data_IF_372434439684
#
_entry.id   IF_372434439684
#
_cell.length_a   1.000
_cell.length_b   1.000
_cell.length_c   1.000
_cell.angle_alpha   90.00
_cell.angle_beta   90.00
_cell.angle_gamma   90.00
#
_symmetry.space_group_name_H-M   'P 1'
#
loop_
_entity.id
_entity.type
_entity.pdbx_description
1 polymer ?
#
# COMPACT_ATOMS: atom_id res chain seq x y z
N UNK A 1 -17.06 -16.96 34.17
CA UNK A 1 -16.49 -17.12 32.67
C UNK A 1 -17.60 -18.99 32.70
N UNK A 2 -17.34 -18.98 31.23
CA UNK A 2 -18.32 -20.33 30.77
C UNK A 2 -17.40 -21.24 31.16
N UNK A 3 -17.62 -22.81 31.49
CA UNK A 3 -17.01 -23.65 31.84
C UNK A 3 -15.99 -23.77 30.53
N UNK A 4 -16.52 -23.66 29.18
CA UNK A 4 -15.86 -24.11 27.75
C UNK A 4 -14.83 -23.14 28.01
N UNK A 5 -15.14 -21.82 28.12
CA UNK A 5 -13.67 -20.67 28.05
C UNK A 5 -12.56 -20.75 29.08
N UNK A 6 -13.07 -21.46 30.20
CA UNK A 6 -12.47 -21.35 31.78
C UNK A 6 -11.11 -22.53 31.05
N UNK A 7 -11.45 -23.32 30.90
CA UNK A 7 -11.12 -24.75 29.99
C UNK A 7 -10.48 -24.47 29.03
N UNK A 8 -10.88 -23.86 27.61
CA UNK A 8 -9.60 -22.84 27.04
C UNK A 8 -8.34 -22.53 27.30
N UNK A 9 -8.81 -21.19 28.20
CA UNK A 9 -7.60 -20.40 28.52
C UNK A 9 -6.96 -20.81 29.87
N UNK A 10 -7.05 -22.00 30.19
CA UNK A 10 -6.29 -22.41 30.89
C UNK A 10 -5.22 -23.44 30.29
N UNK A 11 -5.33 -23.73 28.94
CA UNK A 11 -4.43 -24.61 27.87
C UNK A 11 -4.06 -23.29 26.61
N UNK A 12 -5.01 -22.18 26.50
CA UNK A 12 -4.33 -21.16 25.58
C UNK A 12 -4.66 -20.11 26.19
N UNK A 13 -4.30 -19.08 26.25
CA UNK A 13 -4.48 -18.26 27.56
C UNK A 13 -5.18 -16.94 26.78
N UNK A 14 -6.22 -16.81 25.98
CA UNK A 14 -7.07 -16.59 25.07
C UNK A 14 -7.73 -15.07 25.83
N UNK A 15 -8.06 -15.34 26.80
CA UNK A 15 -8.59 -13.69 27.85
C UNK A 15 -7.34 -12.96 28.27
N UNK A 16 -6.67 -13.48 28.43
CA UNK A 16 -5.01 -12.54 28.51
C UNK A 16 -4.30 -12.23 27.46
N UNK A 17 -4.86 -12.89 26.10
CA UNK A 17 -4.32 -12.00 24.69
C UNK A 17 -5.42 -11.30 24.65
N UNK A 18 -6.80 -11.05 24.65
CA UNK A 18 -7.69 -10.65 25.01
C UNK A 18 -7.62 -9.30 25.23
N UNK A 19 -7.17 -9.29 26.77
CA UNK A 19 -7.35 -8.37 27.56
C UNK A 19 -5.84 -7.41 27.41
N UNK A 20 -5.12 -8.05 27.20
CA UNK A 20 -3.40 -7.21 26.77
C UNK A 20 -4.20 -6.49 25.26
N UNK A 21 -4.39 -6.89 24.40
CA UNK A 21 -4.73 -6.29 22.73
C UNK A 21 -6.01 -5.82 22.62
N UNK A 22 -6.82 -5.80 23.52
CA UNK A 22 -8.40 -5.46 23.09
C UNK A 22 -8.77 -4.56 24.16
N UNK A 23 -9.19 -5.70 25.07
CA UNK A 23 -9.70 -5.32 26.47
C UNK A 23 -9.16 -4.42 27.27
N UNK A 24 -8.06 -4.25 27.56
CA UNK A 24 -7.15 -3.17 28.45
C UNK A 24 -6.03 -2.50 27.52
N UNK A 25 -6.06 -2.50 26.11
CA UNK A 25 -5.67 -1.61 25.64
C UNK A 25 -6.14 -0.20 25.81
N UNK A 26 -5.26 0.68 26.23
CA UNK A 26 -5.58 2.21 26.20
C UNK A 26 -5.09 2.96 24.74
N UNK A 27 -6.24 3.55 24.06
CA UNK A 27 -5.44 4.11 23.28
C UNK A 27 -5.75 5.80 23.64
N UNK A 28 -5.25 6.69 22.50
CA UNK A 28 -5.74 8.31 22.69
C UNK A 28 -6.53 8.46 22.61
N UNK A 29 -7.41 9.48 23.07
CA UNK A 29 -8.69 10.06 23.40
C UNK A 29 -8.96 10.93 21.99
N UNK A 30 -7.87 11.55 21.23
CA UNK A 30 -8.27 12.59 20.24
C UNK A 30 -7.78 11.91 18.92
N UNK A 31 -7.92 10.41 18.65
CA UNK A 31 -8.32 10.11 17.11
C UNK A 31 -9.35 10.45 16.27
N UNK A 32 -9.05 10.95 15.38
CA UNK A 32 -9.80 11.05 14.42
C UNK A 32 -9.84 10.42 13.22
N UNK A 33 -10.78 11.00 11.88
CA UNK A 33 -10.86 10.26 11.09
C UNK A 33 -9.89 9.55 10.36
N UNK A 34 -8.51 10.20 10.25
CA UNK A 34 -7.06 9.25 9.39
C UNK A 34 -6.94 7.93 10.14
N UNK A 35 -7.71 7.62 11.29
CA UNK A 35 -7.09 6.46 12.31
C UNK A 35 -7.91 5.41 11.71
N UNK A 36 -8.88 5.47 11.00
CA UNK A 36 -9.77 4.63 10.48
C UNK A 36 -8.78 3.67 9.38
N UNK A 37 -7.75 4.24 8.86
CA UNK A 37 -7.39 3.34 7.68
C UNK A 37 -6.35 2.67 7.92
N UNK A 38 -6.18 2.37 9.29
CA UNK A 38 -5.43 0.91 9.68
C UNK A 38 -6.37 -0.06 9.91
N UNK A 39 -7.21 -0.01 10.69
CA UNK A 39 -8.65 -0.61 10.36
C UNK A 39 -9.28 -1.06 9.07
N UNK A 40 -9.31 -0.22 8.32
CA UNK A 40 -9.98 -0.05 7.18
C UNK A 40 -9.09 -1.19 6.10
N UNK A 41 -7.58 -1.05 6.05
CA UNK A 41 -6.51 -1.94 5.63
C UNK A 41 -6.43 -3.33 6.05
N UNK A 42 -6.98 -3.75 7.22
CA UNK A 42 -6.81 -5.13 7.85
C UNK A 42 -8.38 -5.67 7.30
N UNK A 43 -9.06 -4.66 7.05
CA UNK A 43 -10.74 -5.29 6.58
C UNK A 43 -10.67 -5.38 5.08
N UNK A 44 -9.76 -4.95 4.28
CA UNK A 44 -9.76 -4.59 2.53
C UNK A 44 -8.28 -6.51 2.44
N UNK A 45 -7.97 -6.66 3.50
CA UNK A 45 -6.77 -7.49 3.58
C UNK A 45 -7.53 -8.88 3.76
N UNK A 46 -8.73 -9.31 4.59
CA UNK A 46 -9.45 -9.81 4.75
C UNK A 46 -10.52 -10.51 3.56
N UNK A 47 -11.14 -9.04 3.22
CA UNK A 47 -11.74 -9.30 2.10
C UNK A 47 -11.26 -10.08 0.52
N UNK A 48 -9.46 -9.53 0.53
CA UNK A 48 -8.80 -10.06 -0.65
C UNK A 48 -8.74 -11.37 0.09
N UNK A 49 -8.13 -11.90 0.95
CA UNK A 49 -7.86 -13.45 1.07
C UNK A 49 -8.95 -14.12 0.87
N UNK A 50 -10.34 -13.76 1.42
CA UNK A 50 -11.59 -14.23 1.13
C UNK A 50 -11.92 -14.49 -0.08
N UNK A 51 -11.77 -13.61 -1.15
CA UNK A 51 -12.56 -13.35 -2.48
C UNK A 51 -11.79 -14.13 -3.11
N UNK A 52 -10.03 -14.31 -2.91
CA UNK A 52 -9.18 -14.74 -3.44
C UNK A 52 -8.99 -16.64 -3.44
N UNK A 53 -9.49 -16.59 -2.45
CA UNK A 53 -9.56 -18.48 -2.12
C UNK A 53 -10.52 -18.70 -3.02
N UNK A 54 -11.88 -17.92 -2.93
CA UNK A 54 -13.01 -18.46 -4.01
C UNK A 54 -12.53 -18.26 -5.24
N UNK A 55 -12.10 -17.26 -5.71
CA UNK A 55 -11.81 -17.07 -7.10
C UNK A 55 -10.67 -18.70 -7.59
N UNK A 56 -9.78 -19.28 -6.92
CA UNK A 56 -8.76 -19.79 -7.40
C UNK A 56 -9.49 -21.28 -7.35
N UNK A 57 -10.86 -21.40 -6.56
CA UNK A 57 -11.67 -22.73 -7.01
C UNK A 57 -11.93 -22.89 -8.72
N UNK A 58 -12.15 -21.65 -9.25
CA UNK A 58 -12.12 -21.94 -10.58
C UNK A 58 -11.50 -21.25 -11.41
N UNK A 59 -10.43 -20.78 -11.52
CA UNK A 59 -9.33 -19.98 -12.04
C UNK A 59 -8.34 -21.34 -12.27
N UNK A 60 -8.21 -21.32 -13.60
CA UNK A 60 -7.04 -22.40 -14.28
C UNK A 60 -6.04 -21.36 -14.50
N UNK A 61 -4.95 -21.62 -14.18
CA UNK A 61 -3.36 -20.97 -14.12
C UNK A 61 -2.97 -21.53 -15.08
N UNK A 62 -3.30 -21.49 -16.81
CA UNK A 62 -2.66 -21.99 -17.59
C UNK A 62 -2.66 -21.04 -18.78
N UNK A 63 -1.98 -20.50 -19.75
CA UNK A 63 -1.86 -19.93 -20.64
C UNK A 63 -3.44 -19.64 -21.57
N UNK A 64 -3.32 -21.15 -21.95
CA UNK A 64 -4.84 -21.53 -22.71
C UNK A 64 -6.06 -21.19 -21.77
N UNK A 65 -6.28 -21.21 -20.57
CA UNK A 65 -7.49 -21.40 -19.85
C UNK A 65 -8.25 -20.39 -18.65
N UNK A 66 -6.45 -19.61 -18.39
CA UNK A 66 -6.49 -18.75 -17.71
C UNK A 66 -7.93 -17.45 -17.70
N UNK A 67 -7.78 -16.64 -19.19
CA UNK A 67 -8.94 -16.17 -19.76
C UNK A 67 -9.84 -16.64 -19.83
N UNK A 68 -10.29 -17.56 -20.19
CA UNK A 68 -11.58 -17.97 -20.52
C UNK A 68 -11.74 -18.79 -19.30
N UNK A 69 -11.43 -19.22 -18.10
CA UNK A 69 -11.28 -19.48 -16.74
C UNK A 69 -11.87 -18.18 -15.56
N UNK A 70 -11.51 -16.79 -15.68
CA UNK A 70 -12.18 -15.77 -15.85
C UNK A 70 -13.50 -15.49 -16.44
N UNK A 71 -13.84 -15.35 -17.83
CA UNK A 71 -15.07 -14.99 -18.53
C UNK A 71 -16.06 -16.22 -18.11
N UNK A 72 -15.63 -17.75 -17.39
CA UNK A 72 -16.41 -18.69 -16.67
C UNK A 72 -16.63 -18.10 -15.43
N UNK A 73 -16.25 -17.72 -14.68
CA UNK A 73 -16.40 -17.29 -13.15
C UNK A 73 -17.65 -15.97 -13.29
N UNK A 74 -16.63 -15.37 -14.23
CA UNK A 74 -17.74 -13.76 -14.28
C UNK A 74 -19.60 -14.45 -15.33
N UNK A 75 -19.55 -15.15 -15.75
CA UNK A 75 -20.76 -15.23 -16.63
C UNK A 75 -21.85 -16.79 -16.15
N UNK A 76 -20.92 -17.79 -15.65
CA UNK A 76 -21.33 -19.25 -15.50
C UNK A 76 -21.56 -19.50 -13.78
N UNK A 77 -20.62 -18.95 -13.54
CA UNK A 77 -20.41 -18.92 -11.58
C UNK A 77 -21.45 -18.49 -11.24
N UNK A 78 -22.02 -19.16 -10.19
CA UNK A 78 -23.48 -18.25 -9.44
C UNK A 78 -22.42 -17.67 -8.31
N UNK A 79 -22.90 -15.91 -8.32
CA UNK A 79 -21.98 -15.01 -7.69
C UNK A 79 -20.93 -14.87 -8.36
N UNK A 80 -20.27 -15.48 -9.15
CA UNK A 80 -18.73 -15.17 -9.53
C UNK A 80 -18.49 -13.69 -10.41
N UNK A 81 -19.54 -13.11 -10.80
CA UNK A 81 -19.17 -11.97 -11.09
C UNK A 81 -18.63 -10.65 -9.90
N UNK A 82 -19.21 -10.85 -8.77
CA UNK A 82 -19.35 -10.25 -7.35
C UNK A 82 -18.39 -10.67 -6.45
N UNK A 83 -18.18 -12.07 -6.80
CA UNK A 83 -16.90 -11.99 -6.54
C UNK A 83 -15.56 -11.68 -6.80
N UNK A 84 -15.63 -11.56 -8.26
CA UNK A 84 -14.27 -11.12 -9.05
C UNK A 84 -14.25 -9.64 -8.78
N UNK A 85 -15.32 -8.75 -8.45
CA UNK A 85 -15.39 -6.92 -8.56
C UNK A 85 -14.74 -7.24 -6.75
N UNK A 86 -15.59 -7.68 -6.35
CA UNK A 86 -14.77 -7.61 -4.52
C UNK A 86 -13.83 -7.93 -4.43
N UNK A 87 -12.79 -9.03 -5.75
CA UNK A 87 -11.08 -8.90 -5.32
C UNK A 87 -10.48 -7.92 -6.24
N UNK A 88 -10.84 -7.43 -7.37
CA UNK A 88 -10.22 -6.53 -8.21
C UNK A 88 -10.86 -4.77 -8.10
N UNK A 89 -11.43 -4.28 -7.15
CA UNK A 89 -12.06 -4.04 -7.00
C UNK A 89 -11.20 -3.39 -5.40
N UNK A 90 -11.07 -4.00 -4.64
CA UNK A 90 -10.54 -4.58 -3.62
C UNK A 90 -9.25 -4.68 -3.58
N UNK A 91 -8.47 -4.88 -4.48
CA UNK A 91 -7.05 -4.05 -4.86
C UNK A 91 -6.56 -3.09 -4.91
N UNK A 92 -7.90 -1.98 -5.38
CA UNK A 92 -7.72 -0.71 -5.63
C UNK A 92 -7.83 0.08 -4.57
N UNK A 93 -9.04 -0.46 -3.43
CA UNK A 93 -9.18 0.11 -2.33
C UNK A 93 -7.98 -0.15 -1.82
N UNK A 94 -7.81 -1.68 -1.53
CA UNK A 94 -6.72 -1.76 -0.73
C UNK A 94 -5.29 -0.70 -0.61
N UNK A 95 -4.87 0.04 -1.57
CA UNK A 95 -3.92 0.93 -2.17
C UNK A 95 -4.30 2.06 -1.69
N UNK A 96 -5.97 2.59 -2.03
CA UNK A 96 -6.10 4.12 -1.64
C UNK A 96 -6.06 3.92 -0.24
N UNK A 97 -6.52 3.07 0.88
CA UNK A 97 -6.56 3.02 2.09
C UNK A 97 -5.05 2.80 2.75
N UNK A 98 -4.24 2.28 2.11
CA UNK A 98 -2.82 1.98 2.64
C UNK A 98 -2.03 3.38 2.33
N UNK A 99 -2.64 4.03 1.25
CA UNK A 99 -1.78 5.42 0.49
C UNK A 99 -2.20 6.55 1.95
N UNK A 100 -3.64 6.41 2.25
CA UNK A 100 -4.25 7.62 3.20
C UNK A 100 -3.60 7.18 4.63
N UNK A 101 -3.40 5.51 4.85
CA UNK A 101 -2.50 5.18 6.23
C UNK A 101 -1.00 5.81 6.59
N UNK A 102 -0.71 5.68 5.22
CA UNK A 102 1.14 6.32 5.00
C UNK A 102 1.01 7.80 4.99
N UNK A 103 0.14 8.41 4.63
CA UNK A 103 0.03 9.96 4.33
C UNK A 103 -0.57 10.25 5.95
N UNK A 104 -1.39 10.08 6.71
CA UNK A 104 -1.43 10.25 7.94
C UNK A 104 -0.28 10.06 9.45
N UNK A 105 0.50 9.00 8.33
CA UNK A 105 1.77 8.73 9.48
C UNK A 105 2.73 9.88 8.85
N UNK A 106 3.15 10.46 7.72
CA UNK A 106 3.56 11.58 7.48
C UNK A 106 3.30 12.83 8.38
N UNK A 107 1.76 13.06 7.99
CA UNK A 107 0.93 14.29 8.58
C UNK A 107 1.51 14.45 10.47
N UNK A 108 1.11 13.47 11.26
CA UNK A 108 1.49 13.04 12.71
C UNK A 108 2.71 12.51 13.03
N UNK A 109 3.49 12.27 12.53
CA UNK A 109 4.97 12.22 12.50
C UNK A 109 5.11 10.56 13.23
N UNK A 110 3.95 9.53 12.66
CA UNK A 110 3.87 8.27 12.99
C UNK A 110 5.57 7.31 12.95
N UNK A 111 6.25 7.62 12.23
CA UNK A 111 7.34 7.39 12.07
C UNK A 111 8.63 7.72 13.18
N UNK A 112 8.37 8.40 13.67
CA UNK A 112 9.49 9.28 14.60
C UNK A 112 9.65 8.48 15.69
N UNK A 113 11.08 8.29 16.63
CA UNK A 113 11.46 7.67 17.87
C UNK A 113 10.00 7.66 18.63
N UNK A 114 9.81 6.15 18.91
CA UNK A 114 10.41 5.25 19.24
C UNK A 114 9.45 4.16 18.19
N UNK A 115 8.97 4.53 16.90
CA UNK A 115 8.16 4.01 16.21
C UNK A 115 8.34 3.61 14.60
N UNK A 116 9.84 3.55 14.54
CA UNK A 116 10.54 3.45 13.38
C UNK A 116 10.66 2.50 13.16
N UNK A 117 10.60 1.07 13.99
CA UNK A 117 10.27 -0.33 13.44
C UNK A 117 8.73 -0.34 13.15
N UNK A 118 7.93 0.26 13.15
CA UNK A 118 6.64 0.06 13.16
C UNK A 118 6.42 0.70 11.51
N UNK A 119 7.13 1.64 11.42
CA UNK A 119 7.13 2.61 9.98
C UNK A 119 8.02 1.51 8.90
N UNK A 120 9.09 0.78 9.43
CA UNK A 120 9.77 -0.18 8.51
C UNK A 120 8.80 -1.83 7.92
N UNK A 121 8.19 -2.27 9.16
CA UNK A 121 7.40 -3.19 9.04
C UNK A 121 5.96 -2.77 8.00
N UNK A 122 5.92 -1.56 7.97
CA UNK A 122 4.60 -1.18 7.71
C UNK A 122 5.13 -0.34 5.74
N UNK A 123 6.56 -0.57 5.80
CA UNK A 123 7.21 -0.65 4.18
C UNK A 123 7.24 -1.79 3.15
N UNK A 124 7.96 -2.30 4.42
CA UNK A 124 7.38 -4.41 3.87
C UNK A 124 6.30 -4.77 3.57
N UNK A 125 5.66 -4.18 4.44
CA UNK A 125 3.92 -4.67 4.01
C UNK A 125 3.95 -3.76 2.67
N UNK A 126 4.01 -2.71 2.34
CA UNK A 126 4.02 -1.82 1.23
C UNK A 126 4.79 -2.61 0.04
N UNK A 127 5.70 -3.34 0.01
CA UNK A 127 6.33 -3.92 -1.15
C UNK A 127 6.25 -5.24 -1.40
N UNK A 128 5.71 -6.06 -0.45
CA UNK A 128 4.98 -6.95 -0.11
C UNK A 128 3.35 -6.87 -1.50
N UNK A 129 2.90 -5.83 -0.77
CA UNK A 129 1.56 -5.66 -1.22
C UNK A 129 1.91 -5.32 -2.97
N UNK A 130 2.85 -4.67 -3.24
CA UNK A 130 3.13 -3.95 -4.46
C UNK A 130 3.47 -5.34 -5.52
N UNK A 131 4.11 -6.30 -4.89
CA UNK A 131 4.62 -7.08 -5.59
C UNK A 131 3.62 -8.17 -5.82
N UNK A 132 2.19 -8.41 -4.55
CA UNK A 132 1.17 -9.04 -4.87
C UNK A 132 0.02 -8.70 -5.76
N UNK A 133 0.00 -7.12 -5.59
CA UNK A 133 -0.75 -6.68 -7.09
C UNK A 133 -0.70 -6.75 -8.26
N UNK A 134 0.97 -6.80 -8.48
CA UNK A 134 1.33 -7.27 -9.75
C UNK A 134 1.15 -8.63 -10.60
N UNK A 135 1.83 -9.43 -9.18
CA UNK A 135 1.60 -10.88 -10.05
C UNK A 135 0.03 -11.38 -10.09
N UNK A 136 -1.23 -10.68 -9.38
CA UNK A 136 -2.22 -10.84 -9.42
C UNK A 136 -2.68 -10.12 -11.09
N UNK A 137 -2.31 -9.02 -11.00
CA UNK A 137 -2.70 -8.37 -12.09
C UNK A 137 -2.72 -9.55 -12.80
N UNK A 138 -1.28 -10.09 -13.53
CA UNK A 138 -1.25 -11.11 -14.79
C UNK A 138 -2.15 -12.05 -14.58
N UNK A 139 -3.00 -12.49 -13.53
CA UNK A 139 -3.41 -14.05 -13.87
C UNK A 139 -4.88 -13.77 -14.47
N UNK A 140 -5.61 -12.77 -14.68
CA UNK A 140 -6.80 -12.54 -15.64
C UNK A 140 -6.00 -12.60 -17.04
N UNK A 141 -4.85 -12.75 -17.74
CA UNK A 141 -4.27 -13.01 -18.74
C UNK A 141 -5.07 -12.23 -20.06
N UNK A 142 -5.33 -10.97 -19.38
CA UNK A 142 -5.86 -10.32 -20.89
C UNK A 142 -4.79 -9.52 -21.66
N UNK A 143 -5.21 -8.73 -22.23
CA UNK A 143 -3.94 -7.87 -22.98
C UNK A 143 -3.35 -6.82 -22.31
N UNK A 144 -3.73 -6.15 -21.07
CA UNK A 144 -3.26 -5.15 -20.34
C UNK A 144 -2.37 -6.40 -19.15
N UNK A 145 -2.75 -7.19 -18.80
CA UNK A 145 -2.12 -8.03 -18.13
C UNK A 145 -1.18 -8.80 -18.56
N UNK A 146 -0.59 -9.16 -19.57
CA UNK A 146 0.27 -9.67 -20.57
C UNK A 146 1.20 -8.58 -20.61
N UNK A 147 1.18 -7.38 -21.33
CA UNK A 147 1.86 -6.38 -21.88
C UNK A 147 2.67 -5.62 -20.57
N UNK A 148 1.76 -5.59 -19.28
CA UNK A 148 2.17 -4.66 -18.76
C UNK A 148 3.42 -5.90 -17.56
N UNK A 149 2.53 -6.59 -17.24
CA UNK A 149 4.21 -7.78 -17.04
C UNK A 149 5.75 -7.71 -17.83
N UNK A 150 5.38 -8.09 -19.02
CA UNK A 150 6.30 -7.65 -20.32
C UNK A 150 7.02 -6.22 -19.75
N UNK A 151 6.47 -5.63 -19.77
CA UNK A 151 7.19 -4.43 -19.60
C UNK A 151 7.43 -4.12 -18.02
N UNK A 152 6.96 -4.52 -16.86
CA UNK A 152 7.46 -4.62 -15.46
C UNK A 152 8.79 -5.52 -15.31
N UNK A 153 8.84 -6.67 -16.51
CA UNK A 153 9.77 -7.68 -16.06
C UNK A 153 11.19 -7.34 -16.95
N UNK A 154 10.89 -6.91 -17.77
CA UNK A 154 11.73 -6.23 -18.62
C UNK A 154 12.49 -5.01 -18.19
N UNK A 155 12.12 -4.17 -16.91
CA UNK A 155 12.80 -3.07 -16.50
C UNK A 155 13.89 -4.03 -15.30
N UNK A 156 14.03 -5.41 -15.31
CA UNK A 156 14.57 -5.96 -14.43
C UNK A 156 16.02 -6.52 -15.02
N UNK A 157 16.18 -6.22 -16.69
CA UNK A 157 16.92 -6.33 -17.56
C UNK A 157 17.48 -5.04 -17.94
N UNK A 158 17.29 -3.97 -17.30
CA UNK A 158 18.39 -2.87 -17.61
C UNK A 158 19.12 -2.59 -16.64
N UNK A 159 19.71 -3.85 -15.65
CA UNK A 159 20.56 -3.84 -14.33
C UNK A 159 21.79 -4.63 -15.32
N UNK A 160 22.91 -3.40 -15.05
CA UNK A 160 23.96 -3.94 -15.42
C UNK A 160 24.46 -5.42 -15.36
N UNK A 161 25.16 -6.36 -16.01
CA UNK A 161 25.56 -7.36 -15.99
C UNK A 161 24.39 -8.92 -15.78
N UNK A 162 23.70 -8.31 -14.66
CA UNK A 162 22.71 -9.92 -13.90
C UNK A 162 21.11 -9.34 -14.20
N UNK A 163 21.18 -8.28 -15.39
CA UNK A 163 19.54 -8.19 -15.48
C UNK A 163 18.74 -8.65 -16.15
N UNK A 164 19.66 -9.43 -17.77
CA UNK A 164 18.75 -10.55 -18.52
C UNK A 164 18.93 -11.80 -18.16
N UNK A 165 19.84 -12.56 -17.34
CA UNK A 165 19.25 -13.84 -16.01
C UNK A 165 18.56 -13.55 -14.99
N UNK A 166 18.11 -11.95 -14.90
CA UNK A 166 17.19 -11.74 -13.90
C UNK A 166 15.61 -11.76 -14.54
N UNK A 167 15.86 -11.24 -15.59
CA UNK A 167 14.75 -11.24 -16.60
C UNK A 167 14.27 -12.46 -16.51
N UNK A 168 15.08 -13.47 -17.01
CA UNK A 168 14.57 -14.61 -17.31
C UNK A 168 14.56 -15.57 -16.20
N UNK A 169 15.27 -15.47 -15.13
CA UNK A 169 15.10 -16.17 -13.91
C UNK A 169 13.18 -16.06 -13.58
N UNK A 170 12.87 -14.80 -13.43
CA UNK A 170 11.70 -14.29 -12.96
C UNK A 170 10.35 -14.76 -13.94
N UNK A 171 10.22 -14.57 -15.27
CA UNK A 171 9.95 -15.19 -16.00
C UNK A 171 9.67 -16.90 -16.25
N UNK A 172 10.95 -17.14 -16.04
CA UNK A 172 11.17 -18.86 -16.13
C UNK A 172 11.30 -19.12 -17.81
N UNK A 173 11.01 -17.83 -18.89
CA UNK A 173 10.97 -18.25 -20.60
C UNK A 173 11.53 -17.09 -20.55
N UNK A 174 12.09 -17.44 -22.45
CA UNK A 174 12.33 -15.86 -22.79
C UNK A 174 11.21 -15.08 -23.17
N UNK A 175 9.85 -15.10 -22.93
CA UNK A 175 8.70 -14.44 -23.08
C UNK A 175 7.95 -14.66 -21.84
N UNK A 176 7.18 -13.98 -21.87
CA UNK A 176 5.74 -14.06 -20.90
C UNK A 176 5.16 -15.10 -21.32
N UNK A 177 5.12 -16.07 -20.55
CA UNK A 177 4.18 -17.60 -20.84
C UNK A 177 3.23 -18.17 -19.82
N UNK A 178 2.97 -19.27 -20.20
CA UNK A 178 2.11 -19.98 -19.36
C UNK A 178 3.27 -21.19 -17.83
N UNK A 179 4.72 -20.53 -18.01
CA UNK A 179 5.39 -21.22 -17.29
C UNK A 179 5.26 -19.46 -16.03
N UNK A 180 5.77 -18.36 -17.16
CA UNK A 180 5.78 -17.37 -16.48
C UNK A 180 3.96 -17.15 -15.11
N UNK A 181 3.24 -17.20 -15.82
CA UNK A 181 1.70 -17.19 -15.18
C UNK A 181 1.47 -17.97 -14.15
N UNK A 182 2.10 -19.54 -14.27
CA UNK A 182 2.22 -20.43 -13.07
C UNK A 182 2.74 -20.05 -11.85
N UNK A 183 4.18 -19.95 -12.29
CA UNK A 183 5.11 -19.09 -11.11
C UNK A 183 4.15 -17.89 -10.35
N UNK A 184 3.82 -17.02 -10.89
CA UNK A 184 2.89 -15.62 -10.45
C UNK A 184 1.96 -16.21 -9.47
N UNK A 185 0.96 -16.93 -10.05
CA UNK A 185 0.01 -17.95 -9.50
C UNK A 185 0.51 -18.23 -7.99
N UNK A 186 1.04 -19.15 -8.12
CA UNK A 186 1.93 -19.44 -7.16
C UNK A 186 2.28 -18.96 -5.81
N UNK A 187 2.97 -17.75 -6.36
CA UNK A 187 3.19 -16.57 -5.27
C UNK A 187 2.44 -15.78 -4.99
N UNK A 188 1.39 -15.20 -5.84
CA UNK A 188 0.52 -14.68 -5.74
C UNK A 188 -1.02 -14.82 -4.40
N UNK A 189 -1.10 -16.55 -4.90
CA UNK A 189 -2.26 -17.46 -4.17
C UNK A 189 -1.21 -17.92 -2.62
N UNK A 190 -0.16 -18.32 -2.46
CA UNK A 190 0.21 -18.70 -1.75
C UNK A 190 1.44 -18.24 -0.86
N UNK A 191 2.42 -17.54 -1.53
CA UNK A 191 3.41 -17.66 -0.66
C UNK A 191 3.74 -15.84 -0.54
N UNK A 192 3.37 -14.60 -1.17
CA UNK A 192 3.14 -13.46 -0.73
C UNK A 192 2.32 -13.35 0.77
N UNK A 193 0.99 -13.79 0.22
CA UNK A 193 -0.03 -13.84 1.31
C UNK A 193 0.47 -14.33 2.56
N UNK A 194 1.26 -15.21 3.06
CA UNK A 194 1.44 -15.75 3.95
C UNK A 194 2.80 -14.70 4.16
N UNK A 195 3.65 -14.26 4.05
CA UNK A 195 4.30 -13.58 3.87
C UNK A 195 3.72 -11.84 4.77
N UNK A 196 2.58 -11.95 3.61
CA UNK A 196 1.86 -10.41 4.09
C UNK A 196 1.11 -10.64 5.38
N UNK A 197 0.47 -11.71 5.78
CA UNK A 197 0.20 -12.30 7.31
C UNK A 197 0.92 -11.63 8.48
N UNK A 198 2.40 -12.56 8.27
CA UNK A 198 3.48 -12.36 8.73
C UNK A 198 3.93 -11.20 9.05
N UNK A 199 3.89 -9.96 8.20
CA UNK A 199 4.54 -8.64 8.56
C UNK A 199 3.05 -8.03 8.87
N UNK A 200 2.15 -8.29 8.48
CA UNK A 200 0.94 -7.69 9.06
C UNK A 200 1.12 -7.21 10.91
N UNK A 201 1.15 -8.99 10.90
CA UNK A 201 1.40 -9.40 12.72
C UNK A 201 2.77 -8.77 13.29
N UNK A 202 3.42 -8.54 12.89
CA UNK A 202 4.76 -8.17 12.98
C UNK A 202 4.55 -6.49 12.97
N UNK A 203 3.61 -5.54 12.84
CA UNK A 203 3.34 -4.71 12.95
C UNK A 203 2.54 -4.11 13.87
N UNK A 204 1.48 -4.78 13.68
CA UNK A 204 0.63 -4.90 14.73
C UNK A 204 1.28 -5.01 16.23
N UNK A 205 2.19 -6.22 16.78
CA UNK A 205 2.86 -6.55 17.86
C UNK A 205 3.73 -5.37 18.07
N UNK A 206 4.59 -4.91 16.95
CA UNK A 206 5.45 -3.55 17.36
C UNK A 206 4.58 -2.26 17.89
N UNK A 207 3.23 -2.12 16.93
CA UNK A 207 1.93 -0.90 17.47
C UNK A 207 2.35 -1.43 18.77
N UNK A 208 1.65 -2.39 19.44
CA UNK A 208 0.91 -2.51 20.94
C UNK A 208 1.95 -2.57 21.92
N UNK A 209 3.32 -2.62 21.37
CA UNK A 209 4.52 -2.77 22.41
C UNK A 209 4.78 -0.75 22.76
N UNK A 210 5.24 -0.38 21.32
CA UNK A 210 5.09 1.47 21.80
C UNK A 210 3.96 1.60 21.58
N UNK A 211 2.53 1.56 21.55
CA UNK A 211 1.42 2.20 21.49
C UNK A 211 1.54 3.53 20.06
N UNK A 212 0.15 3.77 20.60
CA UNK A 212 -0.54 4.65 19.14
C UNK A 212 0.00 5.87 18.95
N UNK A 213 0.27 6.66 17.76
CA UNK A 213 0.90 7.92 18.05
C UNK A 213 -0.73 8.64 17.78
N UNK A 214 -0.87 9.65 18.13
CA UNK A 214 -2.12 10.86 17.84
C UNK A 214 -1.56 11.91 17.59
N UNK A 215 -2.73 12.74 16.65
CA UNK A 215 -2.55 14.10 16.34
C UNK A 215 -2.05 15.07 16.95
N UNK A 216 -1.76 15.07 17.92
CA UNK A 216 -0.62 15.90 18.54
C UNK A 216 0.87 15.63 18.79
N UNK A 217 1.10 14.20 18.52
CA UNK A 217 1.97 13.65 19.09
C UNK A 217 2.64 13.83 20.58
N UNK A 218 2.00 12.92 21.40
CA UNK A 218 2.57 13.16 22.77
C UNK A 218 2.17 11.46 22.88
N UNK A 219 2.89 10.70 23.94
CA UNK A 219 2.97 10.04 24.30
C UNK A 219 2.43 9.68 25.71
N UNK A 220 0.95 9.16 25.10
CA UNK A 220 0.19 9.07 26.42
C UNK A 220 0.32 8.06 27.47
N UNK A 221 1.62 6.63 26.99
CA UNK A 221 2.11 5.48 28.35
C UNK A 221 2.72 6.35 28.73
N UNK A 222 3.56 8.10 29.02
CA UNK A 222 4.42 8.57 29.83
C UNK A 222 3.76 9.05 31.07
N UNK A 223 1.94 9.55 30.61
CA UNK A 223 1.43 10.21 32.20
C UNK A 223 0.34 9.15 32.13
N UNK A 224 0.75 8.47 33.40
CA UNK A 224 -0.60 7.65 33.92
C UNK A 224 -0.57 7.96 35.15
N UNK A 225 -2.12 7.88 35.88
CA UNK A 225 -2.39 7.46 36.84
C UNK A 225 -1.89 7.00 38.22
N UNK A 226 -2.43 6.99 39.47
CA UNK A 226 -1.80 6.20 40.41
C UNK A 226 -2.32 4.46 40.18
N UNK A 227 -3.02 3.82 39.16
CA UNK A 227 -3.52 2.78 38.73
C UNK A 227 -2.94 1.98 37.56
N UNK A 228 -1.84 2.99 36.88
CA UNK A 228 -1.05 2.74 35.94
C UNK A 228 -1.87 2.98 34.21
N UNK A 229 -2.81 3.38 34.72
CA UNK A 229 -3.99 4.07 33.44
C UNK A 229 -3.40 5.22 33.07
N UNK A 230 -3.16 5.24 31.60
CA UNK A 230 -2.52 6.78 30.72
C UNK A 230 -3.86 7.72 30.46
N UNK A 231 -3.41 8.79 31.50
CA UNK A 231 -4.49 9.75 31.53
C UNK A 231 -4.86 10.16 30.66
N UNK A 232 -4.83 10.23 29.44
CA UNK A 232 -5.33 10.71 28.42
C UNK A 232 -5.35 9.48 27.25
N UNK A 233 -5.69 8.55 28.00
CA UNK A 233 -6.63 7.11 27.22
C UNK A 233 -7.49 6.33 27.24
N UNK A 234 -8.16 6.24 26.05
CA UNK A 234 -9.69 5.62 26.74
C UNK A 234 -9.34 3.82 26.49
N UNK A 235 -10.19 2.90 27.12
CA UNK A 235 -10.26 1.82 26.77
C UNK A 235 -10.62 1.76 25.04
N UNK A 236 -10.10 0.73 24.40
CA UNK A 236 -10.24 0.34 22.77
C UNK A 236 -11.29 0.07 22.79
N UNK A 237 -11.50 -1.22 23.54
CA UNK A 237 -13.13 -1.87 23.69
C UNK A 237 -14.10 -1.25 24.45
N UNK A 238 -15.12 -0.58 24.69
CA UNK A 238 -15.52 -0.62 23.59
C UNK A 238 -15.82 0.44 22.93
N UNK A 239 -15.16 2.01 23.32
CA UNK A 239 -15.12 2.99 22.26
C UNK A 239 -14.59 2.94 21.19
N UNK A 240 -13.43 2.54 20.63
CA UNK A 240 -12.47 2.63 19.32
C UNK A 240 -12.96 1.54 18.26
N UNK A 241 -14.10 0.38 18.96
CA UNK A 241 -14.13 -0.80 18.58
C UNK A 241 -15.32 -0.25 17.25
N UNK A 242 -16.14 0.56 18.67
CA UNK A 242 -17.66 1.21 18.16
C UNK A 242 -17.37 2.17 16.59
N UNK A 243 -16.14 3.02 16.73
CA UNK A 243 -16.05 3.86 15.84
C UNK A 243 -15.44 3.48 14.86
N UNK A 244 -14.45 1.86 15.16
CA UNK A 244 -14.24 1.42 13.83
C UNK A 244 -15.36 0.95 13.22
N UNK A 245 -16.77 0.02 13.65
CA UNK A 245 -17.40 0.01 13.09
C UNK A 245 -17.99 0.73 11.81
N UNK A 246 -18.17 2.19 13.09
CA UNK A 246 -18.70 3.26 12.18
C UNK A 246 -17.53 3.38 10.45
N UNK A 247 -16.53 3.23 11.05
CA UNK A 247 -15.64 3.81 9.55
C UNK A 247 -16.00 2.70 8.56
N UNK A 248 -15.79 1.63 9.12
CA UNK A 248 -16.26 -0.29 8.62
C UNK A 248 -17.99 0.20 7.82
N UNK A 249 -18.72 0.89 8.38
CA UNK A 249 -19.64 1.45 7.52
C UNK A 249 -19.98 1.71 6.37
N UNK A 250 -19.09 3.28 6.71
CA UNK A 250 -19.11 4.13 5.69
C UNK A 250 -17.89 3.55 4.47
N UNK A 251 -17.20 2.86 5.08
CA UNK A 251 -16.34 2.56 3.32
C UNK A 251 -17.10 1.07 2.87
N UNK A 252 -17.84 0.27 3.28
CA UNK A 252 -18.99 -0.88 2.94
C UNK A 252 -19.76 0.37 2.05
N UNK A 253 -20.47 0.87 2.23
CA UNK A 253 -21.23 1.79 1.53
C UNK A 253 -20.53 2.38 0.60
N UNK A 254 -19.85 3.11 0.57
CA UNK A 254 -19.00 3.71 -1.15
C UNK A 254 -18.34 2.07 -1.66
N UNK A 255 -17.95 1.16 -1.33
CA UNK A 255 -17.18 0.14 -1.93
C UNK A 255 -18.65 -0.51 -2.25
N UNK A 256 -19.32 -0.50 -2.09
CA UNK A 256 -20.22 -1.52 -2.59
C UNK A 256 -21.24 -0.47 -3.73
N UNK A 257 -21.08 0.96 -3.51
CA UNK A 257 -21.46 1.61 -4.82
C UNK A 257 -20.50 1.74 -5.94
N UNK A 258 -19.27 1.56 -5.67
CA UNK A 258 -17.84 0.71 -6.68
C UNK A 258 -18.11 -0.40 -6.99
N UNK A 259 -18.52 -1.37 -6.41
CA UNK A 259 -18.80 -2.51 -6.85
C UNK A 259 -19.46 -2.81 -7.85
N UNK A 260 -20.91 -2.62 -7.63
CA UNK A 260 -22.61 -2.52 -8.13
C UNK A 260 -22.96 -1.70 -8.89
N UNK A 261 -22.15 -0.84 -9.01
CA UNK A 261 -22.21 0.15 -10.16
C UNK A 261 -21.25 0.65 -11.10
N UNK A 262 -19.99 1.34 -10.83
CA UNK A 262 -18.75 1.45 -11.18
C UNK A 262 -17.55 0.25 -11.08
N UNK A 263 -17.45 -0.88 -11.24
CA UNK A 263 -16.13 -1.67 -10.97
C UNK A 263 -14.75 -1.37 -11.98
N UNK A 264 -15.45 -1.07 -13.16
CA UNK A 264 -14.20 -0.32 -14.20
C UNK A 264 -13.30 0.89 -13.55
N UNK A 265 -14.40 1.92 -13.03
CA UNK A 265 -14.16 3.15 -12.75
C UNK A 265 -13.71 4.21 -13.91
N UNK A 266 -13.99 3.61 -15.33
CA UNK A 266 -14.18 4.18 -15.89
C UNK A 266 -12.98 3.70 -17.03
N UNK A 267 -11.87 2.20 -16.60
CA UNK A 267 -10.92 2.16 -17.31
C UNK A 267 -9.55 2.45 -15.98
N UNK A 268 -10.24 2.84 -14.95
CA UNK A 268 -8.87 2.96 -14.21
C UNK A 268 -8.85 2.24 -12.93
N UNK A 269 -9.73 1.43 -12.74
CA UNK A 269 -9.55 -0.30 -12.02
C UNK A 269 -9.68 -1.16 -13.12
N UNK A 270 -10.42 -1.44 -14.00
CA UNK A 270 -10.29 -2.18 -14.81
C UNK A 270 -9.98 -1.78 -15.97
N UNK A 271 -9.02 -1.67 -16.73
CA UNK A 271 -8.57 -0.94 -18.43
C UNK A 271 -9.11 -1.87 -19.43
N UNK A 272 -10.27 -0.86 -20.15
CA UNK A 272 -10.57 -1.88 -21.57
C UNK A 272 -9.77 -2.96 -22.16
N UNK A 273 -9.14 -2.49 -22.95
CA UNK A 273 -8.13 -3.77 -23.74
C UNK A 273 -7.78 -4.88 -22.54
N UNK A 274 -7.86 -5.00 -21.33
CA UNK A 274 -8.09 -6.00 -20.27
C UNK A 274 -8.86 -6.88 -20.38
N UNK A 275 -10.19 -6.90 -21.22
CA UNK A 275 -11.45 -7.74 -21.99
C UNK A 275 -10.88 -8.56 -22.66
N UNK A 276 -10.19 -8.13 -23.49
CA UNK A 276 -9.36 -9.09 -24.32
C UNK A 276 -8.59 -10.00 -24.50
N UNK A 277 -8.70 -11.53 -24.55
CA UNK A 277 -7.28 -12.27 -24.55
C UNK A 277 -6.06 -11.54 -24.81
N UNK A 278 -5.08 -11.75 -24.26
CA UNK A 278 -3.56 -11.70 -24.36
C UNK A 278 -3.60 -12.28 -26.12
N UNK A 279 -2.75 -11.54 -26.69
CA UNK A 279 -2.43 -11.56 -28.09
C UNK A 279 -0.43 -11.28 -27.93
N UNK A 280 0.23 -12.25 -27.95
CA UNK A 280 1.99 -11.65 -28.15
C UNK A 280 2.08 -11.04 -29.35
N UNK A 281 1.39 -10.91 -30.43
CA UNK A 281 1.95 -10.49 -31.74
C UNK A 281 1.17 -9.34 -32.03
N UNK A 282 0.38 -8.53 -30.81
CA UNK A 282 -0.40 -7.12 -31.32
C UNK A 282 -0.36 -6.77 -29.65
N UNK A 283 0.88 -5.26 -29.76
CA UNK A 283 1.18 -4.35 -28.55
C UNK A 283 -0.18 -3.75 -28.39
N UNK A 284 -0.70 -3.49 -27.22
CA UNK A 284 -1.59 -2.01 -27.19
C UNK A 284 -0.96 -1.30 -27.49
N UNK A 285 -1.80 0.02 -28.20
CA UNK A 285 -1.32 1.08 -28.33
C UNK A 285 -0.36 2.02 -27.24
N UNK A 286 -1.39 1.60 -26.16
CA UNK A 286 -0.63 2.24 -24.77
C UNK A 286 -0.65 1.46 -23.70
N UNK A 287 0.35 1.27 -23.04
CA UNK A 287 0.37 -0.04 -22.29
C UNK A 287 1.08 1.29 -20.64
N UNK A 288 -0.05 1.49 -19.68
CA UNK A 288 0.11 1.72 -18.52
C UNK A 288 0.22 0.43 -17.29
N UNK A 289 0.68 0.42 -16.25
CA UNK A 289 0.78 -0.28 -15.36
C UNK A 289 -0.70 0.34 -14.71
N UNK A 290 -1.15 -0.33 -13.96
CA UNK A 290 -2.66 -0.10 -13.19
C UNK A 290 -2.60 1.29 -12.50
N UNK A 291 -3.33 2.05 -12.01
CA UNK A 291 -3.36 3.41 -11.23
C UNK A 291 -2.14 3.84 -10.04
N UNK A 292 -1.82 2.94 -9.52
CA UNK A 292 -1.52 2.91 -8.16
C UNK A 292 -0.30 2.93 -8.33
N UNK A 293 0.49 2.41 -9.56
CA UNK A 293 1.98 2.21 -9.60
C UNK A 293 2.20 3.57 -10.29
N UNK A 294 1.37 4.19 -11.05
CA UNK A 294 1.61 5.37 -12.58
C UNK A 294 2.42 6.64 -11.74
N UNK A 295 2.26 7.06 -10.24
CA UNK A 295 3.59 7.77 -9.63
C UNK A 295 4.76 7.75 -10.09
N UNK A 296 4.95 6.25 -9.97
CA UNK A 296 6.17 5.81 -10.09
C UNK A 296 6.84 5.58 -11.78
N UNK A 297 6.02 5.06 -12.43
CA UNK A 297 5.59 4.80 -13.80
C UNK A 297 6.20 5.92 -14.21
N UNK A 298 5.13 7.22 -13.28
CA UNK A 298 6.03 8.84 -14.71
C UNK A 298 7.12 8.84 -14.12
N UNK A 299 7.70 8.52 -13.08
CA UNK A 299 9.70 9.01 -12.35
C UNK A 299 10.28 8.02 -13.34
N UNK A 300 10.49 6.86 -13.44
CA UNK A 300 10.69 6.53 -14.57
C UNK A 300 10.86 6.85 -16.07
N UNK A 301 9.24 7.39 -16.92
CA UNK A 301 9.59 7.48 -17.66
C UNK A 301 10.26 9.04 -17.77
N UNK A 302 10.62 9.92 -16.89
CA UNK A 302 10.78 11.13 -16.52
C UNK A 302 12.13 11.25 -17.10
N UNK A 303 13.19 9.91 -17.14
CA UNK A 303 14.37 9.48 -17.06
C UNK A 303 14.58 9.71 -18.42
N UNK A 304 15.11 10.43 -19.14
CA UNK A 304 15.15 10.56 -21.02
C UNK A 304 16.40 10.59 -21.26
N UNK A 305 17.77 10.75 -20.23
CA UNK A 305 18.85 11.03 -21.21
C UNK A 305 19.92 9.60 -20.37
N UNK A 306 20.55 9.32 -21.32
CA UNK A 306 21.68 8.62 -21.15
C UNK A 306 22.87 9.28 -19.91
N UNK A 307 23.16 8.66 -19.02
CA UNK A 307 24.59 9.12 -18.08
C UNK A 307 25.16 7.87 -17.57
N UNK A 308 26.87 8.38 -17.27
CA UNK A 308 27.66 8.26 -17.06
C UNK A 308 28.19 6.49 -17.90
N UNK A 309 27.57 6.52 -19.18
CA UNK A 309 28.22 5.30 -20.01
C UNK A 309 26.92 4.75 -19.79
N UNK A 310 25.16 4.36 -18.52
CA UNK A 310 24.28 4.11 -18.76
C UNK A 310 23.19 4.27 -19.56
N UNK A 311 22.64 3.30 -19.96
CA UNK A 311 21.32 4.10 -20.68
C UNK A 311 20.00 4.91 -20.16
N UNK A 312 19.10 5.39 -20.41
CA UNK A 312 18.31 6.40 -19.97
C UNK A 312 17.36 5.25 -19.21
N UNK A 313 17.16 4.26 -19.44
CA UNK A 313 16.39 3.30 -19.36
C UNK A 313 16.42 2.54 -17.24
N UNK A 314 18.15 2.63 -17.38
CA UNK A 314 18.51 1.96 -16.11
C UNK A 314 18.92 3.29 -14.85
N UNK A 315 18.76 4.31 -15.38
CA UNK A 315 18.40 5.66 -14.27
C UNK A 315 16.98 5.59 -14.31
N UNK A 316 16.25 5.53 -14.86
CA UNK A 316 14.61 5.51 -14.94
C UNK A 316 14.43 4.49 -13.85
N UNK A 317 14.92 3.07 -13.97
CA UNK A 317 14.91 2.35 -12.60
C UNK A 317 15.22 2.83 -11.27
N UNK A 318 16.76 2.90 -11.22
CA UNK A 318 17.01 3.44 -10.23
C UNK A 318 15.93 4.92 -9.30
N UNK A 319 15.64 5.81 -9.88
CA UNK A 319 14.09 6.56 -9.72
C UNK A 319 13.37 6.41 -9.43
N UNK A 320 12.74 5.27 -10.45
CA UNK A 320 11.74 4.41 -9.32
C UNK A 320 12.37 3.82 -8.51
N UNK A 321 12.87 2.80 -8.45
CA UNK A 321 13.41 2.45 -6.80
C UNK A 321 13.43 3.12 -6.18
N UNK A 322 14.50 3.82 -6.25
CA UNK A 322 14.65 4.86 -5.27
C UNK A 322 13.95 5.83 -4.65
N UNK A 323 12.63 5.71 -5.32
CA UNK A 323 11.37 6.62 -5.00
C UNK A 323 10.56 5.88 -4.11
N UNK A 324 10.87 4.67 -3.82
CA UNK A 324 10.16 3.94 -2.88
C UNK A 324 11.15 3.43 -2.12
N UNK A 325 12.52 3.44 -1.74
CA UNK A 325 13.41 3.11 -1.34
C UNK A 325 13.58 3.96 -0.10
N UNK A 326 13.41 5.59 -0.74
CA UNK A 326 13.70 6.69 0.21
C UNK A 326 12.72 6.59 1.12
N UNK A 327 11.93 6.11 1.02
CA UNK A 327 10.65 5.85 2.75
C UNK A 327 10.87 5.02 3.32
N UNK A 328 12.08 3.91 3.15
CA UNK A 328 12.20 3.64 4.28
C UNK A 328 13.34 4.36 5.15
N UNK A 329 14.02 5.07 5.11
CA UNK A 329 14.80 6.56 5.62
C UNK A 329 13.97 7.21 6.09
N UNK A 330 12.82 7.74 6.26
CA UNK A 330 11.73 8.55 6.32
C UNK A 330 12.32 9.01 8.15
N UNK A 331 12.48 8.03 8.94
CA UNK A 331 12.55 8.08 10.66
C UNK A 331 13.68 8.50 10.68
N UNK A 332 14.35 8.92 9.55
CA UNK A 332 16.03 9.15 10.40
C UNK A 332 16.18 10.60 9.59
N UNK A 333 15.41 10.90 8.55
CA UNK A 333 15.57 12.01 8.01
C UNK A 333 14.96 13.06 8.47
N UNK A 334 13.72 13.23 9.51
CA UNK A 334 13.44 14.12 10.07
C UNK A 334 13.73 14.32 11.48
N UNK A 335 14.15 15.37 11.68
CA UNK A 335 14.92 15.85 12.86
C UNK A 335 13.95 16.85 13.46
N UNK A 336 13.03 17.08 13.06
CA UNK A 336 12.30 18.30 14.11
C UNK A 336 12.26 17.62 15.88
N UNK A 337 12.19 18.54 16.42
CA UNK A 337 11.93 18.43 17.63
C UNK A 337 10.59 18.07 17.95
N UNK A 338 9.71 18.22 17.04
CA UNK A 338 7.90 17.86 17.02
C UNK A 338 7.90 16.57 16.50
N UNK A 339 6.53 15.64 16.07
CA UNK A 339 6.14 15.32 15.72
C UNK A 339 4.88 15.18 14.49
N UNK A 340 4.16 16.00 15.29
CA UNK A 340 2.58 16.54 14.57
C UNK A 340 3.15 17.37 13.50
N UNK A 341 2.79 18.07 11.76
CA UNK A 341 2.41 18.73 11.09
C UNK A 341 1.43 19.87 12.27
N UNK A 342 0.56 19.76 13.00
CA UNK A 342 -0.02 20.72 13.75
C UNK A 342 0.94 21.44 14.65
N UNK A 343 2.40 21.14 14.76
CA UNK A 343 3.48 21.72 15.49
C UNK A 343 4.77 22.29 14.37
N UNK A 344 4.93 22.00 14.23
CA UNK A 344 5.79 22.03 12.77
C UNK A 344 5.97 23.48 11.76
N UNK A 345 6.66 23.81 11.42
CA UNK A 345 6.39 25.11 10.86
C UNK A 345 6.50 25.02 9.20
N UNK A 346 6.39 26.56 8.75
CA UNK A 346 5.44 26.51 7.59
C UNK A 346 6.59 25.50 6.80
N UNK A 347 7.80 25.50 6.56
CA UNK A 347 8.51 24.91 5.82
C UNK A 347 8.45 23.21 5.54
N UNK A 348 8.01 22.64 6.98
CA UNK A 348 7.49 21.53 7.00
C UNK A 348 5.98 20.78 5.80
N UNK A 349 5.11 21.64 6.40
CA UNK A 349 3.87 22.04 5.98
C UNK A 349 3.91 22.22 4.46
N UNK A 350 4.57 23.24 3.38
CA UNK A 350 4.69 23.19 2.24
C UNK A 350 5.24 22.32 1.75
N UNK A 351 6.34 21.86 2.39
CA UNK A 351 7.20 20.98 1.49
C UNK A 351 6.09 19.25 1.46
N UNK A 352 5.80 19.06 2.48
CA UNK A 352 4.18 18.14 2.09
C UNK A 352 3.19 18.17 1.68
N UNK A 353 2.85 19.26 1.10
CA UNK A 353 1.90 19.55 0.57
C UNK A 353 2.57 19.28 -1.22
N UNK A 354 3.39 20.29 -1.57
CA UNK A 354 3.99 20.14 -2.69
C UNK A 354 4.02 18.22 -2.92
N UNK A 355 5.10 17.77 -1.93
CA UNK A 355 5.28 16.34 -2.41
C UNK A 355 3.77 15.51 -2.43
N UNK A 356 3.13 15.79 -2.24
CA UNK A 356 1.23 15.11 -2.06
C UNK A 356 0.55 15.60 -3.58
N UNK A 357 0.69 16.84 -4.28
CA UNK A 357 0.28 17.33 -4.85
C UNK A 357 1.33 16.75 -6.00
N UNK A 358 2.27 16.61 -6.08
CA UNK A 358 3.35 15.72 -6.84
C UNK A 358 3.19 14.73 -7.00
N UNK A 359 3.35 13.76 -5.95
CA UNK A 359 2.71 12.21 -6.35
C UNK A 359 1.58 11.98 -6.87
N UNK A 360 0.02 12.86 -6.90
CA UNK A 360 -0.70 12.66 -7.58
C UNK A 360 -0.95 13.32 -8.83
N UNK A 361 -0.34 14.47 -9.34
CA UNK A 361 -0.04 14.81 -10.64
C UNK A 361 0.93 13.77 -11.46
N UNK A 362 1.95 12.88 -10.90
CA UNK A 362 2.63 11.99 -11.37
C UNK A 362 1.66 11.10 -11.64
N UNK A 363 0.84 10.51 -10.85
CA UNK A 363 -0.33 9.35 -11.05
C UNK A 363 -0.55 9.99 -12.26
N UNK A 364 -1.31 10.57 -12.24
CA UNK A 364 -2.28 11.30 -13.86
C UNK A 364 -1.05 11.31 -14.69
N UNK A 365 0.33 11.84 -14.89
CA UNK A 365 0.74 11.81 -15.55
C UNK A 365 1.10 10.21 -16.08
N UNK A 366 1.40 9.06 -15.03
CA UNK A 366 1.98 7.69 -15.42
C UNK A 366 0.75 7.39 -16.10
N UNK A 367 -0.80 7.64 -16.12
CA UNK A 367 -1.76 7.10 -16.64
C UNK A 367 -1.59 7.60 -18.58
N UNK A 368 -1.43 8.49 -18.65
CA UNK A 368 -1.56 9.01 -19.92
C UNK A 368 0.05 9.15 -20.59
N UNK A 369 -0.23 9.14 -22.17
CA UNK A 369 0.83 9.04 -23.37
C UNK A 369 1.85 10.20 -23.00
N UNK A 370 3.18 10.08 -22.65
CA UNK A 370 4.06 11.05 -22.80
C UNK A 370 4.14 11.88 -24.09
N UNK A 371 4.16 13.21 -23.68
CA UNK A 371 4.44 14.03 -24.76
C UNK A 371 5.58 14.79 -24.05
N UNK A 372 6.20 15.60 -24.74
CA UNK A 372 7.56 16.57 -24.43
C UNK A 372 6.99 17.44 -23.57
N UNK A 373 5.80 18.21 -23.32
CA UNK A 373 5.48 18.80 -21.52
C UNK A 373 4.93 18.34 -20.71
N UNK A 374 4.20 16.96 -21.01
CA UNK A 374 3.64 16.20 -19.84
C UNK A 374 5.48 15.12 -19.30
N UNK A 375 6.10 14.84 -20.07
CA UNK A 375 7.60 14.58 -19.70
C UNK A 375 8.37 15.51 -18.62
N UNK A 376 8.32 16.91 -18.81
CA UNK A 376 9.14 18.04 -18.67
C UNK A 376 8.32 18.32 -17.06
N UNK A 377 7.40 18.41 -17.36
CA UNK A 377 5.97 18.73 -16.07
C UNK A 377 6.61 17.04 -14.95
N UNK A 378 6.82 16.17 -15.64
CA UNK A 378 7.21 14.68 -14.80
C UNK A 378 8.57 15.38 -14.43
N UNK A 379 9.39 15.16 -15.17
CA UNK A 379 10.95 15.82 -14.61
C UNK A 379 11.12 16.53 -13.03
N UNK A 380 10.36 17.68 -13.21
CA UNK A 380 10.27 18.81 -12.33
C UNK A 380 9.34 18.17 -10.87
N UNK A 381 8.47 17.48 -11.04
CA UNK A 381 7.54 17.16 -9.97
C UNK A 381 8.52 15.62 -9.45
N UNK A 382 9.36 14.89 -9.80
CA UNK A 382 9.87 13.88 -9.89
C UNK A 382 11.00 14.24 -9.19
N UNK A 383 11.92 15.88 -9.61
CA UNK A 383 12.93 16.41 -8.75
C UNK A 383 12.01 16.96 -7.24
N UNK A 384 10.55 17.45 -7.58
CA UNK A 384 10.40 18.03 -5.86
C UNK A 384 9.68 16.67 -5.10
N UNK A 385 9.37 15.74 -5.59
CA UNK A 385 9.06 14.30 -4.74
C UNK A 385 10.53 14.01 -3.99
N UNK A 386 11.72 14.03 -4.76
CA UNK A 386 13.04 13.74 -3.94
C UNK A 386 13.18 14.82 -2.98
N UNK A 387 13.64 16.12 -3.30
CA UNK A 387 13.30 17.30 -2.62
C UNK A 387 12.84 17.31 -1.15
N UNK A 388 11.71 16.47 -1.17
CA UNK A 388 10.90 16.18 0.29
C UNK A 388 11.89 15.61 1.02
N UNK A 389 12.82 14.20 0.45
CA UNK A 389 13.17 13.41 1.63
C UNK A 389 14.99 14.12 1.84
N UNK A 390 14.96 14.94 0.66
CA UNK A 390 16.78 14.57 0.76
C UNK A 390 16.82 16.20 1.74
N UNK A 391 16.04 17.18 1.10
CA UNK A 391 16.22 17.92 2.40
C UNK A 391 15.40 18.62 3.67
N UNK A 392 14.99 17.40 4.12
CA UNK A 392 13.87 16.98 5.18
C UNK A 392 14.91 17.07 6.15
N UNK A 393 16.43 16.46 6.28
CA UNK A 393 17.00 16.54 8.11
C UNK A 393 17.56 18.15 7.88
N UNK A 394 17.31 19.34 7.16
CA UNK A 394 17.78 20.79 6.80
C UNK A 394 16.63 21.24 7.34
N UNK A 395 15.22 21.26 6.34
CA UNK A 395 14.32 22.41 6.96
C UNK A 395 13.20 22.00 8.09
N UNK A 396 13.46 20.49 8.51
CA UNK A 396 12.81 20.29 9.86
C UNK A 396 13.52 20.69 10.72
N UNK A 397 15.18 21.00 10.65
CA UNK A 397 15.97 21.33 11.62
C UNK A 397 15.79 22.90 12.02
N UNK A 398 15.87 23.50 11.41
CA UNK A 398 15.50 24.86 10.57
C UNK A 398 14.53 25.76 11.14
N UNK A 399 13.69 25.27 11.19
CA UNK A 399 11.92 25.85 11.16
C UNK A 399 11.69 26.09 12.60
N UNK A 400 11.35 27.18 13.04
CA UNK A 400 10.20 27.25 14.01
C UNK A 400 9.42 26.23 14.15
N UNK A 401 8.89 25.49 15.84
CA UNK A 401 7.74 24.75 15.68
C UNK A 401 7.10 25.62 17.25
N UNK A 402 5.78 25.10 16.70
CA UNK A 402 4.75 25.55 18.38
C UNK A 402 5.10 24.39 19.45
N UNK A 403 4.94 25.22 20.16
CA UNK A 403 5.23 24.21 21.43
C UNK A 403 3.82 23.13 21.58
N UNK A 404 4.08 21.86 22.12
CA UNK A 404 3.57 21.17 22.24
C UNK A 404 2.86 21.11 23.04
N UNK A 405 1.35 20.67 23.69
CA UNK A 405 0.77 20.51 24.73
C UNK A 405 1.33 19.73 25.52
N UNK A 406 1.27 20.06 27.25
CA UNK A 406 1.52 18.94 28.10
C UNK A 406 0.59 17.27 28.38
N UNK A 407 -0.57 18.16 27.86
CA UNK A 407 -1.88 16.67 27.91
C UNK A 407 -2.55 16.99 26.04
N UNK A 408 -2.92 15.75 25.97
CA UNK A 408 -3.51 15.53 24.65
C UNK A 408 -4.77 16.27 24.42
N UNK A 409 -5.12 17.09 23.72
CA UNK A 409 -5.90 18.18 23.31
C UNK A 409 -7.38 17.56 22.93
N UNK A 410 -8.57 17.58 23.13
CA UNK A 410 -9.54 17.00 22.81
C UNK A 410 -10.25 17.73 21.03
#
# INVERSE_FOLDING_TARGET
MNKLLNWVDERLPVVDAWNKHVGKYYAPKNFNVWYFFGSLAMLVLVNQLITGIWLTMSYNPSAEGAFASVEYIMRDVQWGWLLRYLHSTGASAFFVVVYLHMFRALMYGSYQKPRELIWIFGMLIYLVLMAEAFMGYLLPWGQMSYWGAQVIVNLFGAIPVIGDDLSLWIRGDYLISGITLNRFFALHVVALPIVLLGLVVLHILALHEVGSNNPDGIDIKKNKDENGIPKDGIPFHPYYTVHDLMGVGVFFFIFFVVVFFFPEMGGLFLEKPNFQPANPLQTPEHIAPVWYFTPFYAMLRAVTVDFIGLPAKFWGVMVMGGAIAILFVVPWLDRSPVRSMRYKGMLSRSALAIFVLSFIILGYLGLVPATAGRTTVAQILTVFYFLFFLLMPFYTRMEKTKPVPERVTG
#
